data_IF_810975888332
#
_entry.id   IF_810975888332
#
_cell.length_a   1.000
_cell.length_b   1.000
_cell.length_c   1.000
_cell.angle_alpha   90.00
_cell.angle_beta   90.00
_cell.angle_gamma   90.00
#
_symmetry.space_group_name_H-M   'P 1'
#
loop_
_entity.id
_entity.type
_entity.pdbx_description
1 polymer ?
#
# COMPACT_ATOMS: atom_id res chain seq x y z
N UNK A 1 -21.31 14.06 -55.44
CA UNK A 1 -20.30 14.81 -53.92
C UNK A 1 -21.20 13.68 -53.17
N UNK A 2 -20.43 12.81 -52.32
CA UNK A 2 -20.59 11.91 -51.32
C UNK A 2 -19.88 12.29 -50.42
N UNK A 3 -21.24 12.53 -48.79
CA UNK A 3 -20.55 13.44 -47.94
C UNK A 3 -20.03 12.37 -47.05
N UNK A 4 -18.71 12.26 -46.74
CA UNK A 4 -17.84 10.89 -45.58
C UNK A 4 -17.97 11.84 -44.51
N UNK A 5 -19.40 11.27 -43.57
CA UNK A 5 -19.05 11.41 -42.24
C UNK A 5 -17.95 10.13 -41.27
N UNK A 6 -17.59 11.72 -40.20
CA UNK A 6 -15.94 10.80 -39.89
C UNK A 6 -16.58 10.50 -38.55
N UNK A 7 -17.01 9.43 -38.27
CA UNK A 7 -17.18 8.62 -36.73
C UNK A 7 -16.34 8.91 -35.76
N UNK A 8 -15.92 9.57 -35.64
CA UNK A 8 -14.64 9.65 -34.09
C UNK A 8 -15.34 8.57 -32.86
N UNK A 9 -14.68 7.18 -32.59
CA UNK A 9 -14.84 6.67 -31.79
C UNK A 9 -14.17 6.93 -30.44
N UNK A 10 -15.11 7.82 -29.94
CA UNK A 10 -14.24 7.70 -28.34
C UNK A 10 -14.18 6.92 -27.92
N UNK A 11 -13.08 6.26 -27.46
CA UNK A 11 -13.18 4.76 -26.88
C UNK A 11 -12.86 5.15 -25.52
N UNK A 12 -14.29 5.42 -24.69
CA UNK A 12 -14.25 5.77 -23.41
C UNK A 12 -13.91 4.32 -22.75
N UNK A 13 -12.71 4.20 -21.92
CA UNK A 13 -12.17 3.08 -21.34
C UNK A 13 -13.15 2.89 -19.65
N UNK A 14 -13.72 1.84 -19.59
CA UNK A 14 -14.59 1.53 -18.67
C UNK A 14 -14.21 2.14 -17.26
N UNK A 15 -14.60 2.82 -16.84
CA UNK A 15 -14.66 3.41 -15.39
C UNK A 15 -14.90 2.32 -14.45
N UNK A 16 -13.74 2.03 -13.74
CA UNK A 16 -14.36 1.03 -12.92
C UNK A 16 -15.54 1.53 -11.67
N UNK A 17 -16.51 1.10 -11.04
CA UNK A 17 -17.26 1.78 -10.47
C UNK A 17 -16.99 2.24 -9.18
N UNK A 18 -17.41 3.41 -8.90
CA UNK A 18 -16.48 3.74 -7.41
C UNK A 18 -17.59 3.07 -6.01
N UNK A 19 -16.59 2.55 -5.07
CA UNK A 19 -17.42 1.80 -3.86
C UNK A 19 -17.91 2.79 -3.30
N UNK A 20 -19.07 2.12 -3.10
CA UNK A 20 -19.67 3.37 -2.28
C UNK A 20 -20.13 2.98 -0.90
N UNK A 21 -18.50 2.32 -0.41
CA UNK A 21 -18.62 2.85 1.24
C UNK A 21 -17.36 3.53 1.93
N UNK A 22 -17.20 3.66 2.58
CA UNK A 22 -15.95 5.15 3.29
C UNK A 22 -15.57 3.56 4.71
N UNK A 23 -14.53 3.51 4.71
CA UNK A 23 -14.13 2.43 5.84
C UNK A 23 -13.99 3.69 7.46
N UNK A 24 -14.63 2.67 8.11
CA UNK A 24 -14.28 3.40 9.77
C UNK A 24 -12.87 4.11 10.52
N UNK A 25 -11.89 3.29 9.53
CA UNK A 25 -10.37 4.13 9.79
C UNK A 25 -9.48 3.88 8.59
N UNK A 26 -8.92 4.97 8.88
CA UNK A 26 -7.61 5.11 7.47
C UNK A 26 -7.29 3.52 7.22
N UNK A 27 -6.99 3.03 6.01
CA UNK A 27 -6.38 1.84 5.35
C UNK A 27 -4.80 1.90 5.27
N UNK A 28 -4.19 0.86 6.06
CA UNK A 28 -3.17 1.43 5.63
C UNK A 28 -1.98 0.29 4.96
N UNK A 29 -1.91 -0.02 3.88
CA UNK A 29 -1.14 -0.80 3.04
C UNK A 29 0.63 -1.34 3.13
N UNK A 30 0.65 -2.12 4.07
CA UNK A 30 1.48 -2.95 4.11
C UNK A 30 2.50 -4.14 3.65
N UNK A 31 3.52 -4.19 3.34
CA UNK A 31 4.18 -5.47 3.07
C UNK A 31 5.95 -5.02 2.13
N UNK A 32 6.60 -6.33 1.57
CA UNK A 32 7.41 -6.03 0.82
C UNK A 32 7.70 -4.83 -0.03
N UNK A 33 9.36 -4.66 -0.47
CA UNK A 33 9.50 -4.10 -1.90
C UNK A 33 8.53 -4.93 -2.55
N UNK A 34 8.19 -4.36 -3.85
CA UNK A 34 7.70 -5.34 -4.95
C UNK A 34 6.25 -5.59 -4.76
N UNK A 35 5.86 -5.74 -3.62
CA UNK A 35 4.36 -6.06 -2.97
C UNK A 35 3.58 -5.56 -3.73
N UNK A 36 3.74 -3.67 -4.07
CA UNK A 36 2.80 -3.12 -5.26
C UNK A 36 2.28 -2.09 -4.32
N UNK A 37 1.96 -2.00 -2.86
CA UNK A 37 1.54 -0.92 -2.14
C UNK A 37 1.34 0.49 -2.81
N UNK A 38 2.18 1.23 -2.98
CA UNK A 38 1.85 3.24 -3.59
C UNK A 38 0.85 2.80 -5.00
N UNK A 39 1.15 1.53 -5.87
CA UNK A 39 0.42 1.80 -7.30
C UNK A 39 -1.18 1.05 -6.66
N UNK A 40 -1.07 0.27 -5.95
CA UNK A 40 -2.32 -0.72 -5.59
C UNK A 40 -3.28 0.71 -4.52
N UNK A 41 -2.68 1.52 -3.56
CA UNK A 41 -3.01 2.32 -2.91
C UNK A 41 -3.63 3.30 -3.59
N UNK A 42 -2.88 4.05 -4.93
CA UNK A 42 -3.18 5.29 -5.63
C UNK A 42 -4.94 5.10 -6.42
N UNK A 43 -4.79 3.67 -6.53
CA UNK A 43 -5.75 2.94 -7.40
C UNK A 43 -7.58 2.63 -6.18
N UNK A 44 -6.65 2.04 -5.04
CA UNK A 44 -7.75 1.76 -4.00
C UNK A 44 -8.16 3.65 -3.12
N UNK A 45 -7.65 4.35 -3.29
CA UNK A 45 -7.94 5.83 -3.13
C UNK A 45 -8.74 6.37 -4.02
N UNK A 46 -8.59 6.05 -5.36
CA UNK A 46 -9.65 6.66 -5.89
C UNK A 46 -10.97 5.61 -6.37
N UNK A 47 -10.76 4.40 -5.78
CA UNK A 47 -12.17 3.51 -5.97
C UNK A 47 -13.21 4.03 -4.63
N UNK A 48 -12.15 4.59 -3.23
CA UNK A 48 -13.17 4.73 -2.06
C UNK A 48 -13.41 6.34 -2.10
N UNK A 49 -12.98 7.16 -3.15
CA UNK A 49 -13.34 8.90 -3.21
C UNK A 49 -12.55 9.48 -1.74
N UNK A 50 -10.90 8.41 -1.54
CA UNK A 50 -10.36 8.87 -0.45
C UNK A 50 -9.26 9.38 -1.00
N UNK A 51 -8.50 10.06 0.25
CA UNK A 51 -7.16 10.98 -0.42
C UNK A 51 -6.06 9.41 -0.40
N UNK A 52 -5.06 9.62 -0.89
CA UNK A 52 -3.62 8.82 -0.60
C UNK A 52 -2.58 9.32 -0.40
N UNK A 53 -1.84 8.74 0.59
CA UNK A 53 -0.32 9.04 0.71
C UNK A 53 0.74 8.00 0.93
N UNK A 54 1.89 8.27 0.56
CA UNK A 54 2.60 7.04 0.84
C UNK A 54 4.04 7.85 1.60
N UNK A 55 4.00 7.35 2.81
CA UNK A 55 4.87 7.73 3.95
C UNK A 55 6.49 7.79 3.80
N UNK A 56 6.72 7.32 2.62
CA UNK A 56 8.34 7.44 2.50
C UNK A 56 8.50 8.72 2.10
N UNK A 57 7.61 8.90 0.97
CA UNK A 57 7.93 10.56 0.59
C UNK A 57 7.31 11.61 1.72
N UNK A 58 6.53 11.28 2.76
CA UNK A 58 6.05 12.36 3.94
C UNK A 58 7.49 12.20 4.74
N UNK A 59 8.10 10.91 4.82
CA UNK A 59 9.42 11.02 6.01
C UNK A 59 10.73 12.10 4.97
N UNK A 60 10.59 11.64 3.29
CA UNK A 60 11.50 12.23 3.08
C UNK A 60 11.15 13.87 2.71
N UNK A 61 9.81 14.51 2.50
CA UNK A 61 9.86 15.35 2.20
C UNK A 61 9.54 16.37 3.83
N UNK A 62 9.84 15.66 5.06
CA UNK A 62 9.71 16.29 6.33
C UNK A 62 11.38 16.18 6.71
N UNK A 63 12.00 15.72 6.06
CA UNK A 63 13.26 15.38 7.04
C UNK A 63 14.30 16.27 5.58
N UNK A 64 13.83 16.88 4.38
CA UNK A 64 14.21 17.24 3.73
C UNK A 64 15.29 16.36 2.84
N UNK A 65 15.62 15.06 3.08
CA UNK A 65 16.59 14.04 2.27
C UNK A 65 15.99 12.83 2.38
N UNK A 66 16.54 11.75 1.45
CA UNK A 66 16.38 10.55 1.41
C UNK A 66 15.93 9.71 2.57
N UNK A 67 15.27 8.47 2.61
CA UNK A 67 15.45 7.47 3.60
C UNK A 67 17.04 6.84 3.51
N UNK A 68 17.42 6.87 2.39
CA UNK A 68 18.51 6.13 2.41
C UNK A 68 19.91 6.92 3.13
N UNK A 69 19.26 8.80 3.02
CA UNK A 69 20.25 9.46 3.74
C UNK A 69 20.12 9.59 5.22
N UNK A 70 18.89 9.46 5.35
CA UNK A 70 18.33 9.61 6.55
C UNK A 70 19.11 8.31 7.68
N UNK A 71 18.82 7.01 7.01
CA UNK A 71 19.30 5.78 7.55
C UNK A 71 20.96 5.57 7.95
N UNK A 72 21.39 6.42 6.40
CA UNK A 72 22.95 6.15 6.57
C UNK A 72 23.80 7.31 7.48
N UNK A 73 23.24 8.70 7.73
CA UNK A 73 23.82 9.71 8.57
C UNK A 73 23.32 9.67 9.85
N UNK A 74 21.99 9.08 10.32
CA UNK A 74 21.31 9.30 11.68
C UNK A 74 21.41 7.73 11.94
N UNK A 75 20.98 6.59 11.20
CA UNK A 75 21.06 5.65 11.76
C UNK A 75 19.39 5.15 11.60
N UNK A 76 19.51 3.44 11.81
CA UNK A 76 18.00 2.71 11.51
C UNK A 76 17.02 3.11 12.87
N UNK A 77 17.21 3.73 13.88
CA UNK A 77 16.95 4.02 15.23
C UNK A 77 16.01 5.62 14.72
N UNK A 78 16.74 6.88 14.29
CA UNK A 78 15.72 7.56 13.85
C UNK A 78 15.01 7.40 12.80
N UNK A 79 15.25 6.66 11.80
CA UNK A 79 14.30 6.66 10.43
C UNK A 79 13.40 5.95 11.12
N UNK A 80 13.34 4.82 11.98
CA UNK A 80 11.79 4.52 12.42
C UNK A 80 11.25 5.41 13.53
N UNK A 81 12.08 6.30 14.83
CA UNK A 81 11.39 6.96 14.86
C UNK A 81 10.92 8.47 13.72
N UNK A 82 11.16 8.59 12.91
CA UNK A 82 10.61 9.77 11.63
C UNK A 82 9.20 8.84 10.87
N UNK A 83 9.56 7.57 10.89
CA UNK A 83 8.72 6.90 10.26
C UNK A 83 7.05 6.58 11.10
N UNK A 84 7.39 6.11 12.25
CA UNK A 84 6.50 6.43 13.34
C UNK A 84 5.69 8.01 13.72
N UNK A 85 6.69 8.84 13.55
CA UNK A 85 6.12 10.11 13.51
C UNK A 85 5.19 10.63 12.51
N UNK A 86 5.47 10.34 11.40
CA UNK A 86 4.65 10.29 9.77
C UNK A 86 3.86 9.46 10.25
N UNK A 87 3.40 8.39 10.04
CA UNK A 87 2.20 7.26 9.74
C UNK A 87 1.40 7.86 10.36
N UNK A 88 1.94 8.18 12.32
CA UNK A 88 0.91 8.10 13.27
C UNK A 88 0.09 9.73 13.13
N UNK A 89 0.96 10.69 12.58
CA UNK A 89 0.17 12.01 11.74
C UNK A 89 -0.52 11.75 10.48
N UNK A 90 -0.09 11.33 9.85
CA UNK A 90 -1.10 10.35 8.73
C UNK A 90 -2.50 9.93 9.08
N UNK A 91 -1.94 8.62 9.55
CA UNK A 91 -3.16 8.17 10.76
C UNK A 91 -4.35 8.97 11.21
N UNK A 92 -4.34 9.92 12.39
CA UNK A 92 -4.76 11.37 12.45
C UNK A 92 -5.23 12.25 11.96
N UNK A 93 -4.54 12.23 10.90
CA UNK A 93 -5.46 13.43 9.65
C UNK A 93 -6.81 12.78 9.22
N UNK A 94 -7.19 11.67 9.40
CA UNK A 94 -8.73 11.58 9.22
C UNK A 94 -8.58 10.00 8.10
N UNK A 95 -9.64 9.59 7.69
CA UNK A 95 -9.62 8.75 6.71
C UNK A 95 -9.07 8.80 5.15
N UNK A 96 -8.28 7.90 5.16
CA UNK A 96 -7.79 7.94 3.50
C UNK A 96 -6.87 6.81 3.53
N UNK A 97 -5.86 6.24 2.46
CA UNK A 97 -5.48 5.59 2.17
C UNK A 97 -3.62 5.81 2.30
N UNK A 98 -3.12 4.96 2.76
CA UNK A 98 -1.87 5.04 3.77
C UNK A 98 -0.89 3.99 2.95
N UNK A 99 0.09 3.97 1.54
CA UNK A 99 1.56 3.34 2.05
C UNK A 99 2.40 3.28 2.38
N UNK A 100 2.49 2.29 2.90
CA UNK A 100 3.98 2.80 4.32
C UNK A 100 5.39 2.19 3.55
N UNK A 101 6.61 2.11 3.97
CA UNK A 101 7.52 2.27 4.11
C UNK A 101 7.77 0.36 4.17
N UNK A 102 8.73 -0.35 3.22
CA UNK A 102 8.74 -1.85 3.25
C UNK A 102 9.16 -2.61 4.84
N UNK A 103 9.40 -1.77 6.00
CA UNK A 103 10.04 -2.50 7.38
C UNK A 103 8.87 -1.61 7.78
N UNK A 104 8.41 -0.07 8.34
CA UNK A 104 7.46 0.37 8.67
C UNK A 104 6.95 -0.56 9.82
N UNK A 105 6.08 -1.93 9.27
CA UNK A 105 4.90 -2.85 9.88
C UNK A 105 6.05 -3.32 11.08
N UNK A 106 7.51 -3.85 10.61
CA UNK A 106 8.18 -4.74 11.05
C UNK A 106 8.44 -4.02 12.44
N UNK A 107 8.64 -2.89 12.81
CA UNK A 107 8.52 -2.04 13.94
C UNK A 107 8.06 -2.35 14.75
N UNK A 108 7.97 -3.14 15.88
CA UNK A 108 7.06 -3.07 17.18
C UNK A 108 6.06 -1.95 17.25
N UNK A 109 6.73 -0.66 17.67
CA UNK A 109 5.79 0.71 18.05
C UNK A 109 4.75 1.14 17.21
N UNK A 110 5.25 0.54 15.64
CA UNK A 110 4.80 1.41 14.07
C UNK A 110 3.70 0.41 14.35
N UNK A 111 3.80 -0.86 14.03
CA UNK A 111 2.73 -2.24 14.22
C UNK A 111 1.58 -1.93 14.97
N UNK A 112 2.23 -1.76 15.77
CA UNK A 112 1.29 -1.47 17.39
C UNK A 112 0.42 -0.51 17.34
N UNK A 113 0.93 0.99 16.50
CA UNK A 113 -0.13 2.10 16.36
C UNK A 113 -0.64 1.80 15.48
N UNK A 114 -0.74 1.55 13.85
CA UNK A 114 -1.47 0.79 13.01
C UNK A 114 -2.63 -0.11 13.20
N UNK A 115 -2.32 -1.08 14.22
CA UNK A 115 -3.32 -1.86 14.90
C UNK A 115 -4.10 -1.30 15.40
N UNK A 116 -3.96 -0.19 16.13
CA UNK A 116 -4.82 0.29 17.22
C UNK A 116 -6.01 1.36 16.41
N UNK A 117 -5.09 1.76 15.38
CA UNK A 117 -5.79 3.38 15.20
C UNK A 117 -6.17 3.01 13.73
N UNK A 118 -5.64 2.24 13.29
CA UNK A 118 -6.19 1.73 10.98
C UNK A 118 -6.70 0.38 11.33
N UNK A 119 -6.60 0.21 9.49
CA UNK A 119 -6.83 -1.30 9.08
C UNK A 119 -6.12 -1.08 8.30
N UNK A 120 -5.32 -2.41 8.67
CA UNK A 120 -3.82 -3.13 8.20
C UNK A 120 -4.18 -4.11 7.00
N UNK A 121 -3.49 -3.57 5.74
CA UNK A 121 -3.92 -4.63 4.91
C UNK A 121 -2.46 -4.85 4.23
N UNK A 122 -2.00 -6.30 4.21
CA UNK A 122 -0.82 -6.42 3.78
C UNK A 122 -0.94 -7.20 2.37
N UNK A 123 0.08 -7.03 1.69
CA UNK A 123 -0.39 -7.40 0.08
C UNK A 123 1.11 -8.21 0.45
N UNK A 124 1.12 -9.39 0.25
CA UNK A 124 1.41 -10.61 0.62
C UNK A 124 2.35 -10.98 -1.29
N UNK A 125 3.23 -11.12 -1.46
CA UNK A 125 3.66 -11.17 -2.80
C UNK A 125 4.77 -12.74 -2.44
N UNK A 126 4.32 -13.83 -3.50
CA UNK A 126 5.81 -14.52 -3.49
C UNK A 126 6.88 -14.30 -4.20
N UNK A 127 8.20 -14.76 -3.73
CA UNK A 127 9.64 -14.37 -4.09
C UNK A 127 9.62 -14.11 -5.63
N UNK A 128 9.09 -14.95 -6.81
CA UNK A 128 9.16 -14.62 -7.93
C UNK A 128 8.35 -13.31 -8.41
N UNK A 129 7.02 -13.10 -7.96
CA UNK A 129 6.30 -11.85 -8.11
C UNK A 129 7.06 -10.56 -7.55
N UNK A 130 7.91 -10.55 -6.42
CA UNK A 130 8.39 -9.93 -5.58
C UNK A 130 9.69 -9.50 -6.19
N UNK A 131 10.61 -10.68 -7.11
CA UNK A 131 11.63 -10.37 -7.59
C UNK A 131 11.16 -9.94 -9.19
N UNK A 132 10.76 -10.55 -9.68
CA UNK A 132 9.86 -10.05 -11.51
C UNK A 132 9.83 -8.35 -11.12
N UNK A 133 8.95 -8.01 -9.99
CA UNK A 133 8.55 -6.50 -9.79
C UNK A 133 9.75 -5.23 -9.59
N UNK A 134 11.13 -5.95 -8.75
CA UNK A 134 11.78 -5.53 -8.44
C UNK A 134 13.52 -5.35 -9.10
N UNK A 135 13.30 -6.46 -10.04
CA UNK A 135 14.98 -6.31 -10.78
C UNK A 135 14.96 -5.29 -12.15
N UNK A 136 16.14 -4.41 -12.41
CA UNK A 136 15.93 -3.51 -12.78
C UNK A 136 15.78 -2.45 -12.43
N UNK A 137 15.13 -2.03 -11.52
CA UNK A 137 15.05 -1.06 -10.72
C UNK A 137 15.92 -0.24 -10.28
N UNK A 138 16.64 0.99 -10.40
CA UNK A 138 17.82 1.12 -9.69
C UNK A 138 17.46 1.76 -8.96
N UNK A 139 16.20 2.43 -8.21
CA UNK A 139 15.65 3.11 -6.84
C UNK A 139 15.48 2.47 -6.02
N UNK A 140 16.11 2.04 -5.02
CA UNK A 140 16.45 0.84 -4.19
C UNK A 140 16.99 0.64 -3.62
N UNK A 141 17.55 1.04 -2.27
CA UNK A 141 18.68 1.33 -1.47
C UNK A 141 18.85 -0.29 -0.98
N UNK A 142 17.93 -0.98 -0.39
CA UNK A 142 17.57 -2.18 0.38
C UNK A 142 18.30 -3.27 -0.63
N UNK A 143 18.78 -2.87 -2.15
CA UNK A 143 19.02 -4.15 -3.04
C UNK A 143 19.92 -4.09 -3.71
N UNK A 144 21.15 -4.76 -2.99
CA UNK A 144 22.49 -5.15 -4.21
C UNK A 144 22.08 -5.68 -5.54
N UNK A 145 22.75 -4.92 -6.48
CA UNK A 145 22.65 -5.46 -8.09
C UNK A 145 22.93 -6.85 -7.51
N UNK A 146 22.09 -7.92 -8.19
CA UNK A 146 22.58 -9.32 -8.45
C UNK A 146 22.54 -9.95 -7.30
N UNK A 147 22.08 -9.53 -5.75
CA UNK A 147 21.25 -10.28 -5.02
C UNK A 147 20.38 -10.30 -4.38
N UNK A 148 19.80 -9.57 -5.58
CA UNK A 148 17.82 -9.54 -5.18
C UNK A 148 17.01 -10.48 -4.78
N UNK A 149 17.68 -11.76 -5.44
CA UNK A 149 17.14 -13.26 -4.66
C UNK A 149 17.37 -13.34 -3.31
N UNK A 150 18.32 -13.53 -3.00
CA UNK A 150 19.17 -13.59 -1.85
C UNK A 150 18.55 -12.45 -1.06
N UNK A 151 18.41 -11.33 -1.14
CA UNK A 151 18.06 -10.46 -0.19
C UNK A 151 16.32 -10.38 0.58
N UNK A 152 15.78 -10.70 -1.05
CA UNK A 152 13.94 -11.00 -1.04
C UNK A 152 14.28 -11.98 0.13
N UNK A 153 14.87 -13.06 -0.31
CA UNK A 153 14.10 -14.56 0.60
C UNK A 153 14.50 -14.64 2.10
N UNK A 154 15.73 -13.62 2.36
CA UNK A 154 15.89 -13.53 3.57
C UNK A 154 14.74 -12.33 4.53
N UNK A 155 14.59 -12.08 3.34
CA UNK A 155 13.46 -10.58 4.02
C UNK A 155 11.89 -10.82 4.35
N UNK A 156 11.62 -12.03 3.52
CA UNK A 156 10.25 -12.93 3.42
C UNK A 156 10.30 -13.87 4.85
N UNK A 157 11.61 -14.37 4.79
CA UNK A 157 12.11 -15.61 6.35
C UNK A 157 11.68 -14.98 7.70
N UNK A 158 12.47 -13.33 7.47
CA UNK A 158 12.36 -12.70 8.64
C UNK A 158 11.28 -11.72 8.90
N UNK A 159 10.31 -11.27 7.87
CA UNK A 159 9.47 -10.20 7.96
C UNK A 159 7.90 -10.49 7.67
N UNK A 160 8.04 -11.99 7.55
CA UNK A 160 6.59 -12.40 7.14
C UNK A 160 5.92 -12.85 8.09
N UNK A 161 6.25 -13.57 9.29
CA UNK A 161 5.91 -13.52 10.60
C UNK A 161 5.58 -12.45 11.14
N UNK A 162 5.74 -11.42 11.06
CA UNK A 162 5.55 -10.15 11.99
C UNK A 162 4.17 -9.36 11.14
N UNK A 163 4.09 -9.68 9.71
CA UNK A 163 3.57 -8.95 8.74
C UNK A 163 2.16 -10.05 9.08
N UNK A 164 2.17 -10.83 9.26
CA UNK A 164 0.57 -12.11 9.38
C UNK A 164 0.19 -11.24 10.15
N UNK A 165 0.55 -10.55 11.63
CA UNK A 165 -0.11 -9.64 12.53
C UNK A 165 -0.74 -8.94 11.89
N UNK A 166 -1.33 -8.10 10.41
CA UNK A 166 -1.98 -7.41 9.71
C UNK A 166 -3.58 -8.24 9.75
N UNK A 167 -4.54 -6.67 9.83
CA UNK A 167 -5.72 -7.85 9.99
C UNK A 167 -5.71 -8.09 9.02
N UNK A 168 -6.11 -7.97 7.50
CA UNK A 168 -6.22 -8.08 6.18
C UNK A 168 -4.63 -8.46 5.43
N UNK A 169 -4.92 -10.13 4.87
CA UNK A 169 -3.76 -10.13 4.02
C UNK A 169 -4.48 -10.45 2.46
N UNK A 170 -3.96 -9.84 1.56
CA UNK A 170 -4.20 -10.21 0.58
C UNK A 170 -2.51 -10.47 -0.80
N UNK A 171 -3.46 -11.94 -0.98
CA UNK A 171 -2.14 -12.07 -1.85
C UNK A 171 -2.00 -11.29 -3.48
N UNK A 172 -1.22 -10.97 -3.49
CA UNK A 172 -0.31 -10.16 -4.98
C UNK A 172 -0.14 -11.06 -5.87
N UNK A 173 -0.25 -11.14 -7.20
CA UNK A 173 -0.03 -11.91 -8.26
C UNK A 173 0.87 -11.13 -9.42
N UNK A 174 1.36 -11.64 -10.61
CA UNK A 174 1.95 -11.49 -11.68
C UNK A 174 0.52 -10.88 -12.46
N UNK A 175 -0.49 -9.80 -12.19
CA UNK A 175 -1.62 -9.84 -12.97
C UNK A 175 -1.76 -8.30 -12.79
N UNK A 176 -2.79 -7.66 -13.97
CA UNK A 176 -3.61 -5.86 -13.51
C UNK A 176 -3.67 -5.83 -12.26
N UNK A 177 -3.11 -4.45 -11.93
CA UNK A 177 -3.51 -3.91 -10.71
C UNK A 177 -4.88 -3.68 -10.21
N UNK A 178 -5.51 -3.40 -11.37
CA UNK A 178 -7.32 -3.92 -10.77
C UNK A 178 -7.88 -4.99 -10.04
N UNK A 179 -6.87 -5.69 -10.57
CA UNK A 179 -7.40 -7.73 -9.87
C UNK A 179 -7.39 -7.28 -8.39
N UNK A 180 -6.61 -6.61 -8.11
CA UNK A 180 -5.60 -6.94 -7.26
C UNK A 180 -6.58 -5.74 -6.29
N UNK A 181 -6.93 -4.89 -6.69
CA UNK A 181 -7.77 -3.83 -5.78
C UNK A 181 -9.29 -4.75 -5.39
N UNK A 182 -9.47 -4.78 -6.42
CA UNK A 182 -10.75 -5.47 -6.24
C UNK A 182 -10.90 -6.72 -5.37
N UNK A 183 -9.68 -7.19 -5.44
CA UNK A 183 -9.62 -8.09 -3.96
C UNK A 183 -9.24 -7.42 -2.48
N UNK A 184 -8.57 -6.38 -2.91
CA UNK A 184 -8.76 -5.81 -1.44
C UNK A 184 -9.69 -4.83 -1.14
N UNK A 185 -10.74 -4.35 -1.93
CA UNK A 185 -12.06 -3.83 -1.29
C UNK A 185 -12.91 -5.37 -1.61
N UNK A 186 -12.51 -6.03 -1.38
CA UNK A 186 -13.92 -7.16 -1.12
C UNK A 186 -13.33 -7.64 0.23
N UNK A 187 -11.97 -7.82 0.71
CA UNK A 187 -11.42 -8.34 1.86
C UNK A 187 -11.73 -7.10 3.20
N UNK A 188 -11.78 -5.72 3.07
CA UNK A 188 -12.05 -4.66 3.55
C UNK A 188 -13.02 -4.68 3.99
N UNK A 189 -14.11 -4.98 2.91
CA UNK A 189 -15.64 -4.98 3.10
C UNK A 189 -16.29 -6.43 4.57
N UNK A 190 -15.49 -7.26 4.07
CA UNK A 190 -15.29 -8.76 4.80
C UNK A 190 -15.43 -8.93 6.01
N UNK A 191 -14.22 -7.22 6.30
CA UNK A 191 -13.59 -7.35 7.59
C UNK A 191 -14.28 -6.20 7.95
N UNK A 192 -14.73 -5.29 7.89
CA UNK A 192 -15.75 -4.70 8.39
C UNK A 192 -17.15 -5.28 8.71
N UNK A 193 -17.04 -5.81 8.11
CA UNK A 193 -18.90 -6.41 8.68
C UNK A 193 -18.69 -7.33 9.29
N UNK A 194 -17.59 -8.17 9.53
CA UNK A 194 -17.09 -9.06 10.98
C UNK A 194 -17.39 -8.19 11.86
N UNK A 195 -15.66 -7.18 11.92
CA UNK A 195 -14.99 -6.41 12.76
C UNK A 195 -16.00 -5.55 13.32
N UNK A 196 -16.86 -4.63 12.92
CA UNK A 196 -17.66 -3.46 12.95
C UNK A 196 -19.12 -3.94 12.81
N UNK A 197 -20.04 -4.92 13.20
CA UNK A 197 -21.23 -5.43 12.36
C UNK A 197 -22.36 -3.91 12.61
N UNK A 198 -22.44 -3.27 13.55
CA UNK A 198 -22.85 -1.88 13.60
C UNK A 198 -22.53 -0.38 12.71
N UNK A 199 -22.17 -0.90 12.05
CA UNK A 199 -21.39 0.28 10.87
C UNK A 199 -21.91 -0.05 9.85
N UNK A 200 -23.11 1.04 9.27
CA UNK A 200 -23.79 0.62 8.07
C UNK A 200 -22.73 1.11 6.94
N UNK A 201 -21.97 -0.10 6.41
CA UNK A 201 -21.78 0.56 4.69
C UNK A 201 -23.21 0.63 4.01
N UNK A 202 -22.91 2.24 3.73
CA UNK A 202 -23.65 2.76 2.75
C UNK A 202 -23.58 2.18 1.48
N UNK A 203 -24.39 1.48 0.92
CA UNK A 203 -24.56 0.90 -0.91
C UNK A 203 -25.13 2.18 -1.38
N UNK A 204 -24.30 2.56 -2.59
CA UNK A 204 -24.90 3.55 -3.55
C UNK A 204 -26.12 2.60 -4.08
N UNK A 205 -27.26 4.32 -4.06
CA UNK A 205 -28.31 3.89 -4.90
C UNK A 205 -28.18 4.16 -6.33
#
# INVERSE_FOLDING_TARGET
MANKFNESSTSSKPVSPVVSFMPPKPVVLVGLMGSGKTSIGKRLARRFDLPFCDSDQEVEEAAGCSIGDIDSVFGEGALQEGELKVISRLINQGIQVIATGCLSFTYEETRRYIKEHAISVWLKGDLETLLLRVTGKKDRPLLEIGKEEEILTKMIEDYYPLLEESDITVTTLDEPASITVDRVIIAISEFIRKTYPDYHILRSV
#
